data_IF_442994005230
#
_entry.id   IF_442994005230
#
_cell.length_a   1.000
_cell.length_b   1.000
_cell.length_c   1.000
_cell.angle_alpha   90.00
_cell.angle_beta   90.00
_cell.angle_gamma   90.00
#
_symmetry.space_group_name_H-M   'P 1'
#
loop_
_entity.id
_entity.type
_entity.pdbx_description
1 polymer ?
#
# COMPACT_ATOMS: atom_id res chain seq x y z
N UNK A 1 20.55 38.95 40.02
CA UNK A 1 21.69 37.97 40.60
C UNK A 1 21.92 37.01 39.55
N UNK A 2 22.39 37.15 38.59
CA UNK A 2 23.10 36.39 37.73
C UNK A 2 22.85 35.03 37.46
N UNK A 3 22.38 34.58 35.81
CA UNK A 3 23.94 35.21 34.90
C UNK A 3 23.57 33.94 33.99
N UNK A 4 23.98 33.74 32.81
CA UNK A 4 24.34 32.82 31.96
C UNK A 4 23.63 32.65 30.44
N UNK A 5 23.68 33.57 29.14
CA UNK A 5 23.50 33.19 28.32
C UNK A 5 24.50 32.50 27.86
N UNK A 6 24.43 31.19 27.30
CA UNK A 6 24.59 30.58 26.14
C UNK A 6 23.99 30.53 24.78
N UNK A 7 23.98 31.63 23.92
CA UNK A 7 24.43 31.25 22.61
C UNK A 7 25.03 30.59 21.87
N UNK A 8 25.08 29.95 21.07
CA UNK A 8 25.68 28.64 20.23
C UNK A 8 24.90 29.26 18.66
N UNK A 9 25.87 29.55 18.19
CA UNK A 9 25.83 30.15 16.53
C UNK A 9 25.72 28.35 15.82
N UNK A 10 24.89 29.06 14.83
CA UNK A 10 24.50 27.87 14.08
C UNK A 10 24.50 29.22 12.71
N UNK A 11 25.44 29.15 12.55
CA UNK A 11 25.91 30.13 11.02
C UNK A 11 26.16 29.16 9.68
N UNK A 12 25.34 29.29 8.71
CA UNK A 12 25.76 28.57 7.32
C UNK A 12 26.00 27.80 7.09
N UNK A 13 24.53 27.25 6.93
CA UNK A 13 24.55 25.86 5.51
C UNK A 13 23.87 26.09 4.46
N UNK A 14 24.22 26.59 3.55
CA UNK A 14 23.78 27.41 2.01
C UNK A 14 23.37 26.12 1.73
N UNK A 15 21.88 25.45 1.01
CA UNK A 15 21.28 24.50 0.63
C UNK A 15 21.67 24.78 -0.84
N UNK A 16 22.89 23.89 -1.53
CA UNK A 16 22.77 24.42 -3.52
C UNK A 16 21.90 23.65 -3.94
N UNK A 17 21.17 24.16 -4.98
CA UNK A 17 20.40 23.87 -5.82
C UNK A 17 20.81 22.08 -6.13
N UNK A 18 19.45 21.39 -5.99
CA UNK A 18 19.96 19.97 -6.57
C UNK A 18 19.20 19.83 -7.94
N UNK A 19 20.60 19.15 -8.86
CA UNK A 19 20.96 18.82 -10.32
C UNK A 19 19.55 17.50 -10.21
N UNK A 20 18.81 17.80 -11.41
CA UNK A 20 17.83 16.50 -11.71
C UNK A 20 18.22 15.19 -11.95
N UNK A 21 16.92 14.94 -12.52
CA UNK A 21 16.34 13.33 -12.09
C UNK A 21 17.80 12.34 -12.91
N UNK A 22 18.63 12.01 -12.54
CA UNK A 22 19.72 10.91 -13.33
C UNK A 22 21.01 10.63 -12.47
N UNK A 23 20.33 10.09 -11.14
CA UNK A 23 21.52 9.10 -10.86
C UNK A 23 21.13 7.77 -10.06
N UNK A 24 21.41 6.95 -10.70
CA UNK A 24 21.82 5.66 -10.87
C UNK A 24 22.73 5.43 -8.90
N UNK A 25 21.75 5.57 -8.20
CA UNK A 25 22.78 4.93 -6.91
C UNK A 25 23.03 3.38 -6.80
N UNK A 26 24.14 3.32 -6.95
CA UNK A 26 24.68 1.97 -7.05
C UNK A 26 24.79 2.02 -5.31
N UNK A 27 23.97 0.99 -4.50
CA UNK A 27 23.33 0.81 -3.36
C UNK A 27 24.97 -0.13 -2.94
N UNK A 28 25.70 0.26 -2.00
CA UNK A 28 27.01 -0.33 -1.23
C UNK A 28 26.46 -1.80 -0.53
N UNK A 29 27.22 -2.66 -0.89
CA UNK A 29 26.55 -4.07 -0.62
C UNK A 29 26.55 -4.39 0.96
N UNK A 30 26.50 -3.67 1.74
CA UNK A 30 26.26 -3.26 3.14
C UNK A 30 25.34 -2.66 3.65
N UNK A 31 24.57 -1.90 2.95
CA UNK A 31 23.22 -0.75 3.44
C UNK A 31 22.01 -2.00 2.96
N UNK A 32 21.96 -2.87 2.24
CA UNK A 32 20.66 -3.44 2.09
C UNK A 32 20.22 -4.24 3.22
N UNK A 33 21.45 -4.92 3.72
CA UNK A 33 21.08 -5.54 5.29
C UNK A 33 20.99 -4.90 6.08
N UNK A 34 21.16 -3.52 6.20
CA UNK A 34 20.57 -2.74 7.37
C UNK A 34 19.27 -2.16 7.15
N UNK A 35 18.56 -2.29 5.62
CA UNK A 35 17.34 -1.62 5.69
C UNK A 35 16.56 -2.95 5.84
N UNK A 36 16.50 -4.34 5.58
CA UNK A 36 16.05 -5.04 5.74
C UNK A 36 16.10 -5.68 7.60
N UNK A 37 16.51 -5.44 8.08
CA UNK A 37 16.57 -5.49 9.35
C UNK A 37 15.42 -4.63 9.88
N UNK A 38 15.76 -3.32 9.56
CA UNK A 38 14.36 -2.13 10.13
C UNK A 38 13.27 -2.65 9.24
N UNK A 39 13.05 -2.52 8.11
CA UNK A 39 11.90 -3.32 7.86
C UNK A 39 11.34 -4.30 8.51
N UNK A 40 11.86 -5.64 8.46
CA UNK A 40 11.74 -6.67 9.20
C UNK A 40 11.11 -6.33 10.73
N UNK A 41 12.15 -5.72 11.62
CA UNK A 41 11.36 -5.21 13.02
C UNK A 41 10.08 -5.05 13.03
N UNK A 42 10.03 -3.38 11.96
CA UNK A 42 8.44 -2.75 11.77
C UNK A 42 7.32 -3.32 11.63
N UNK A 43 7.35 -4.38 10.79
CA UNK A 43 6.37 -5.85 10.30
C UNK A 43 6.36 -6.45 11.65
N UNK A 44 7.33 -6.79 12.20
CA UNK A 44 7.36 -7.64 13.65
C UNK A 44 6.51 -6.90 14.68
N UNK A 45 6.50 -5.45 14.92
CA UNK A 45 6.05 -4.98 15.41
C UNK A 45 4.32 -4.35 15.28
N UNK A 46 3.66 -4.24 13.97
CA UNK A 46 2.96 -4.00 13.35
C UNK A 46 1.77 -4.97 13.23
N UNK A 47 2.30 -6.34 13.35
CA UNK A 47 1.83 -7.74 13.08
C UNK A 47 1.78 -7.98 14.76
N UNK A 48 2.61 -7.45 15.76
CA UNK A 48 1.89 -7.66 17.10
C UNK A 48 0.89 -6.42 17.72
N UNK A 49 0.72 -5.63 17.16
CA UNK A 49 -0.30 -4.55 17.50
C UNK A 49 -1.59 -4.72 17.05
N UNK A 50 -1.32 -5.65 16.15
CA UNK A 50 -2.52 -5.72 16.05
C UNK A 50 -3.24 -7.57 16.11
N UNK A 51 -2.23 -7.84 17.36
CA UNK A 51 -2.26 -9.23 18.33
C UNK A 51 -2.44 -10.38 17.59
N UNK A 52 -1.70 -9.93 16.27
CA UNK A 52 -1.11 -11.30 15.29
C UNK A 52 0.56 -11.80 15.62
N UNK A 53 0.39 -13.39 16.25
CA UNK A 53 2.19 -13.72 15.92
C UNK A 53 2.73 -13.15 14.96
N UNK A 54 3.96 -13.07 14.71
CA UNK A 54 4.95 -12.67 13.89
C UNK A 54 5.27 -14.14 13.62
N UNK A 55 4.76 -14.66 12.10
CA UNK A 55 5.11 -16.04 11.35
C UNK A 55 5.70 -15.99 10.33
N UNK A 56 7.13 -16.68 9.81
CA UNK A 56 7.18 -16.49 8.48
C UNK A 56 6.30 -16.10 7.63
N UNK A 57 5.24 -17.01 7.55
CA UNK A 57 4.52 -16.83 5.89
C UNK A 57 4.11 -15.04 6.46
N UNK A 58 3.56 -14.90 7.43
CA UNK A 58 2.57 -13.29 7.76
C UNK A 58 3.97 -12.60 7.28
N UNK A 59 5.34 -12.31 7.79
CA UNK A 59 6.64 -11.46 7.58
C UNK A 59 6.72 -11.41 6.22
N UNK A 60 6.48 -12.97 5.22
CA UNK A 60 6.68 -12.50 3.83
C UNK A 60 5.85 -11.92 3.49
N UNK A 61 4.41 -12.48 3.47
CA UNK A 61 3.34 -11.85 2.80
C UNK A 61 3.01 -10.24 2.88
N UNK A 62 3.69 -9.82 4.28
CA UNK A 62 3.63 -8.53 4.63
C UNK A 62 4.71 -7.83 3.81
N UNK A 63 5.96 -8.64 3.31
CA UNK A 63 6.97 -7.91 2.69
C UNK A 63 6.38 -7.67 1.81
N UNK A 64 6.23 -8.50 0.66
CA UNK A 64 5.24 -8.62 -0.50
C UNK A 64 4.40 -7.21 -0.78
N UNK A 65 3.87 -7.11 0.24
CA UNK A 65 2.37 -5.58 -0.03
C UNK A 65 3.64 -4.16 -0.16
N UNK A 66 4.60 -4.59 0.72
CA UNK A 66 5.23 -3.12 1.50
C UNK A 66 6.26 -3.20 -0.10
N UNK A 67 7.00 -3.84 -0.25
CA UNK A 67 7.98 -3.91 -1.72
C UNK A 67 7.32 -3.98 -2.69
N UNK A 68 6.38 -4.77 -2.85
CA UNK A 68 6.12 -5.06 -4.12
C UNK A 68 5.43 -3.51 -5.07
N UNK A 69 5.92 -3.91 -6.22
CA UNK A 69 5.31 -2.60 -7.28
C UNK A 69 4.05 -2.49 -7.84
N UNK A 70 3.36 -3.41 -7.52
CA UNK A 70 1.57 -4.14 -7.45
C UNK A 70 1.07 -3.86 -6.48
N UNK A 71 0.32 -2.76 -6.04
CA UNK A 71 -0.41 -2.14 -4.87
C UNK A 71 -1.65 -3.43 -4.50
N UNK A 72 -2.20 -3.77 -5.80
CA UNK A 72 -3.88 -4.32 -5.54
C UNK A 72 -3.35 -5.91 -6.01
N UNK A 73 -3.37 -6.85 -5.38
CA UNK A 73 -2.79 -8.07 -5.65
C UNK A 73 -3.99 -9.03 -5.33
N UNK A 74 -3.80 -10.38 -5.98
CA UNK A 74 -5.12 -11.40 -5.68
C UNK A 74 -3.81 -12.23 -4.76
N UNK A 75 -4.80 -13.14 -4.28
CA UNK A 75 -3.98 -14.79 -3.33
C UNK A 75 -3.12 -15.24 -4.70
N UNK A 76 -3.72 -15.68 -5.60
CA UNK A 76 -2.91 -15.92 -6.57
C UNK A 76 -1.45 -15.17 -7.13
N UNK A 77 -1.60 -14.06 -7.46
CA UNK A 77 -0.36 -13.00 -7.71
C UNK A 77 0.37 -12.89 -6.61
N UNK A 78 0.14 -13.00 -4.86
CA UNK A 78 1.03 -13.10 -3.78
C UNK A 78 1.67 -14.57 -3.90
N UNK A 79 0.61 -15.72 -3.85
CA UNK A 79 1.19 -16.96 -4.06
C UNK A 79 2.49 -17.38 -5.43
N UNK A 80 2.43 -16.79 -6.78
CA UNK A 80 2.92 -16.35 -7.47
C UNK A 80 4.81 -15.59 -7.59
N UNK A 81 4.28 -14.49 -6.32
CA UNK A 81 5.78 -14.12 -6.07
C UNK A 81 6.52 -14.95 -4.94
N UNK A 82 5.92 -15.44 -4.17
CA UNK A 82 6.35 -16.86 -2.97
C UNK A 82 7.22 -17.88 -3.83
N UNK A 83 6.69 -18.39 -5.07
CA UNK A 83 7.10 -19.31 -5.58
C UNK A 83 8.07 -18.53 -6.30
N UNK A 84 8.31 -17.61 -6.77
CA UNK A 84 9.34 -17.05 -7.64
C UNK A 84 10.73 -17.01 -6.91
N UNK A 85 10.92 -16.61 -5.49
CA UNK A 85 11.22 -16.34 -4.42
C UNK A 85 11.93 -18.22 -4.02
N UNK A 86 10.96 -19.03 -4.13
CA UNK A 86 11.20 -20.59 -3.76
C UNK A 86 11.21 -20.47 -2.28
N UNK A 87 9.81 -20.23 -1.82
CA UNK A 87 9.00 -20.17 -0.84
C UNK A 87 8.35 -21.40 -0.59
N UNK A 88 8.17 -22.35 0.74
CA UNK A 88 7.48 -23.05 0.73
C UNK A 88 5.97 -23.11 1.17
N UNK A 89 5.49 -21.88 1.05
CA UNK A 89 4.45 -21.14 1.57
C UNK A 89 3.32 -21.75 0.53
N UNK A 90 2.34 -22.72 0.83
CA UNK A 90 1.73 -22.67 0.06
C UNK A 90 0.31 -21.78 -0.43
N UNK A 91 -0.62 -22.10 -1.40
CA UNK A 91 -1.51 -21.13 -1.68
C UNK A 91 -2.72 -21.08 -0.39
N UNK A 92 -3.02 -21.98 -0.01
CA UNK A 92 -4.04 -22.14 1.18
C UNK A 92 -3.50 -21.07 2.31
N UNK A 93 -2.13 -21.32 3.01
CA UNK A 93 -1.35 -20.51 3.56
C UNK A 93 -1.63 -19.16 2.96
N UNK A 94 -1.71 -18.91 1.74
CA UNK A 94 -1.21 -17.32 1.76
C UNK A 94 -3.49 -17.08 1.45
N UNK A 95 -3.92 -17.54 1.66
CA UNK A 95 -5.68 -17.12 1.70
C UNK A 95 -5.71 -17.21 2.82
N UNK A 96 -5.61 -18.19 4.17
CA UNK A 96 -5.52 -17.83 4.99
C UNK A 96 -4.71 -16.78 5.73
N UNK A 97 -4.08 -16.59 5.70
CA UNK A 97 -2.80 -14.93 6.37
C UNK A 97 -3.59 -13.88 5.69
N UNK A 98 -3.97 -13.55 4.30
CA UNK A 98 -4.33 -12.31 4.14
C UNK A 98 -5.98 -12.11 4.56
N UNK A 99 -6.55 -13.18 4.99
CA UNK A 99 -7.80 -12.97 5.46
C UNK A 99 -7.75 -12.91 7.21
N UNK A 100 -6.48 -13.32 7.70
CA UNK A 100 -6.36 -12.80 9.04
C UNK A 100 -5.86 -11.07 8.94
N UNK A 101 -5.26 -10.48 7.82
CA UNK A 101 -4.99 -9.57 7.83
C UNK A 101 -6.12 -8.45 7.25
N UNK A 102 -6.87 -8.85 6.50
CA UNK A 102 -8.15 -8.19 6.24
C UNK A 102 -9.17 -8.01 7.69
N UNK A 103 -9.40 -9.26 8.89
CA UNK A 103 -9.74 -8.88 9.83
C UNK A 103 -8.99 -8.46 10.97
N UNK A 104 -7.44 -7.98 10.58
CA UNK A 104 -6.97 -7.07 11.37
C UNK A 104 -7.05 -5.80 11.04
N UNK A 105 -7.91 -5.28 9.57
CA UNK A 105 -7.29 -4.35 9.00
C UNK A 105 -6.23 -3.82 8.71
N UNK A 106 -5.40 -4.60 8.79
CA UNK A 106 -3.67 -4.44 7.99
C UNK A 106 -3.96 -4.54 6.18
N UNK A 107 -4.91 -5.13 6.10
CA UNK A 107 -5.48 -4.78 4.30
C UNK A 107 -7.14 -4.60 4.26
N UNK A 108 -6.79 -3.95 3.32
CA UNK A 108 -8.26 -3.61 2.81
C UNK A 108 -8.55 -4.98 1.44
N UNK A 109 -9.62 -5.66 1.23
CA UNK A 109 -10.36 -6.35 0.16
C UNK A 109 -11.29 -5.45 -0.71
N UNK A 110 -11.21 -5.83 -1.45
CA UNK A 110 -11.54 -5.39 -2.67
C UNK A 110 -12.04 -6.48 -3.40
N UNK A 111 -14.01 -6.51 -3.78
CA UNK A 111 -14.41 -7.63 -4.63
C UNK A 111 -14.58 -7.04 -6.05
N UNK A 112 -14.10 -7.21 -7.16
CA UNK A 112 -14.13 -6.53 -8.53
C UNK A 112 -14.72 -7.36 -9.23
N UNK A 113 -15.53 -6.59 -10.42
CA UNK A 113 -16.71 -7.98 -11.31
C UNK A 113 -15.71 -9.25 -11.60
N UNK A 114 -14.74 -8.89 -11.65
CA UNK A 114 -13.87 -10.48 -11.90
C UNK A 114 -14.34 -11.63 -11.16
N UNK A 115 -14.92 -11.16 -10.15
CA UNK A 115 -15.46 -12.70 -9.20
C UNK A 115 -13.96 -12.77 -8.15
N UNK A 116 -12.60 -12.27 -8.24
CA UNK A 116 -11.46 -12.43 -7.47
C UNK A 116 -11.63 -11.53 -6.62
N UNK A 117 -11.08 -11.81 -5.34
CA UNK A 117 -10.54 -10.72 -3.96
C UNK A 117 -9.27 -10.23 -4.53
N UNK A 118 -9.20 -8.70 -4.36
CA UNK A 118 -8.03 -7.86 -4.66
C UNK A 118 -7.41 -7.46 -3.51
N UNK A 119 -6.44 -7.60 -2.81
CA UNK A 119 -6.11 -6.92 -1.63
C UNK A 119 -5.20 -5.91 -1.45
N UNK A 120 -5.03 -5.07 -0.75
CA UNK A 120 -4.16 -3.85 -0.59
C UNK A 120 -4.00 -3.37 0.63
N UNK A 121 -2.73 -2.76 0.54
CA UNK A 121 -2.35 -2.17 2.35
C UNK A 121 -3.09 -1.02 2.71
N UNK A 122 -3.73 -0.95 3.89
CA UNK A 122 -4.66 -0.22 4.49
C UNK A 122 -3.53 1.06 4.60
N UNK A 123 -4.07 2.00 4.06
CA UNK A 123 -2.83 2.76 4.72
C UNK A 123 -3.36 4.81 5.03
N UNK A 124 -4.97 4.04 5.51
CA UNK A 124 -5.82 4.95 5.68
C UNK A 124 -6.79 6.08 5.48
N UNK A 125 -5.90 5.96 3.99
CA UNK A 125 -6.69 7.24 3.31
C UNK A 125 -7.81 6.25 2.42
N UNK A 126 -8.66 7.33 2.38
CA UNK A 126 -9.92 7.24 1.51
C UNK A 126 -9.32 6.84 -0.52
N UNK A 127 -9.62 6.16 -1.05
CA UNK A 127 -9.71 5.88 -2.67
C UNK A 127 -10.24 5.67 -3.03
N UNK A 128 -10.78 5.12 -4.74
CA UNK A 128 -11.75 4.99 -5.44
C UNK A 128 -11.12 4.18 -6.40
N UNK A 129 -11.74 3.14 -7.00
CA UNK A 129 -10.55 2.27 -8.37
C UNK A 129 -11.31 2.54 -9.61
N UNK A 130 -10.41 3.00 -10.63
CA UNK A 130 -10.08 2.91 -12.06
C UNK A 130 -9.91 0.90 -12.53
N UNK A 131 -11.18 0.26 -12.95
CA UNK A 131 -11.17 -1.27 -12.81
C UNK A 131 -11.05 -1.43 -14.44
N UNK A 132 -9.92 -1.88 -15.38
CA UNK A 132 -10.24 -2.20 -16.49
C UNK A 132 -11.03 -3.32 -16.79
N UNK A 133 -11.94 -3.79 -17.69
CA UNK A 133 -12.12 -5.06 -18.07
C UNK A 133 -12.15 -5.85 -18.72
N UNK A 134 -10.72 -5.29 -19.76
CA UNK A 134 -10.01 -5.26 -20.43
C UNK A 134 -8.61 -6.63 -19.98
N UNK A 135 -8.23 -5.73 -19.36
CA UNK A 135 -6.46 -6.60 -18.55
C UNK A 135 -6.80 -6.50 -17.14
N UNK A 136 -7.82 -6.49 -16.51
CA UNK A 136 -8.12 -6.45 -14.98
C UNK A 136 -7.03 -5.74 -14.46
N UNK A 137 -6.35 -4.35 -15.09
CA UNK A 137 -5.53 -3.30 -14.23
C UNK A 137 -6.41 -2.79 -13.23
N UNK A 138 -5.95 -2.18 -12.20
CA UNK A 138 -6.74 -1.74 -10.94
C UNK A 138 -5.54 -0.15 -10.93
N UNK A 139 -6.43 0.87 -10.95
CA UNK A 139 -5.42 2.14 -10.60
C UNK A 139 -6.67 3.13 -10.00
N UNK A 140 -5.80 3.56 -8.49
CA UNK A 140 -6.20 4.19 -7.74
C UNK A 140 -6.55 5.73 -8.31
N UNK A 141 -7.54 6.41 -7.68
CA UNK A 141 -7.94 8.02 -7.54
C UNK A 141 -8.85 8.36 -6.17
N UNK A 142 -8.36 9.87 -6.24
CA UNK A 142 -9.42 10.84 -5.43
C UNK A 142 -9.74 11.70 -6.12
N UNK A 143 -10.82 12.18 -5.95
CA UNK A 143 -11.77 13.37 -6.57
C UNK A 143 -12.27 13.99 -5.66
N UNK A 144 -12.16 15.43 -5.01
CA UNK A 144 -12.61 15.89 -3.78
C UNK A 144 -14.01 16.74 -4.59
N UNK A 145 -14.34 16.58 -5.74
CA UNK A 145 -15.94 17.03 -6.31
C UNK A 145 -16.24 15.58 -6.40
N UNK A 146 -16.24 14.58 -6.47
CA UNK A 146 -17.01 13.74 -6.80
C UNK A 146 -17.40 12.73 -5.04
N UNK A 147 -16.48 13.14 -4.27
CA UNK A 147 -16.85 12.97 -2.60
C UNK A 147 -18.01 14.08 -2.32
N UNK A 148 -17.83 15.60 -2.29
CA UNK A 148 -18.84 16.34 -2.60
C UNK A 148 -20.40 16.31 -2.78
N UNK A 149 -20.20 15.76 -4.22
CA UNK A 149 -21.56 15.23 -4.67
C UNK A 149 -22.19 14.15 -3.98
N UNK A 150 -21.26 13.21 -3.61
CA UNK A 150 -21.78 11.40 -2.82
C UNK A 150 -22.35 12.32 -1.52
N UNK A 151 -21.75 13.00 -0.79
CA UNK A 151 -22.35 13.78 0.32
C UNK A 151 -23.91 14.50 0.51
N UNK A 152 -23.86 15.17 -0.68
CA UNK A 152 -25.27 16.17 -1.21
C UNK A 152 -26.06 15.64 -1.45
N UNK A 153 -25.76 14.64 -2.39
CA UNK A 153 -26.67 13.28 -2.45
C UNK A 153 -27.56 12.77 -1.84
N UNK A 154 -26.31 11.97 -0.55
CA UNK A 154 -26.99 11.59 0.86
C UNK A 154 -28.00 12.76 1.68
N UNK A 155 -27.45 13.85 1.69
CA UNK A 155 -28.07 14.64 2.44
C UNK A 155 -29.44 15.48 2.12
N UNK A 156 -29.51 15.04 0.75
CA UNK A 156 -30.43 15.65 0.08
C UNK A 156 -32.09 14.53 0.21
N UNK A 157 -31.49 13.57 0.26
CA UNK A 157 -32.55 11.65 0.53
C UNK A 157 -32.56 11.87 2.10
N UNK A 158 -31.99 12.84 3.29
CA UNK A 158 -31.84 12.70 4.64
C UNK A 158 -31.04 11.59 4.96
N UNK A 159 -29.92 11.26 4.46
CA UNK A 159 -28.81 9.86 4.50
C UNK A 159 -27.83 10.60 5.20
N UNK A 160 -27.01 9.99 6.40
CA UNK A 160 -25.84 10.11 6.64
C UNK A 160 -24.80 9.01 6.08
N UNK A 161 -23.73 9.72 5.17
CA UNK A 161 -22.73 8.57 4.62
C UNK A 161 -22.06 7.99 5.91
N UNK A 162 -21.51 6.88 6.40
CA UNK A 162 -20.85 6.38 7.47
C UNK A 162 -19.43 5.57 6.99
N UNK A 163 -19.88 5.41 5.39
CA UNK A 163 -18.58 4.36 4.64
C UNK A 163 -19.09 4.58 2.90
N UNK A 164 -18.21 4.63 2.53
CA UNK A 164 -18.45 4.39 0.86
C UNK A 164 -16.71 3.84 0.02
N UNK A 165 -17.41 2.99 -0.90
CA UNK A 165 -16.39 2.59 -2.11
C UNK A 165 -17.14 2.52 -3.69
N UNK A 166 -16.19 3.32 -3.86
CA UNK A 166 -16.51 3.33 -5.56
C UNK A 166 -15.79 3.12 -6.37
N UNK A 167 -16.11 1.97 -7.44
CA UNK A 167 -15.27 1.07 -8.71
C UNK A 167 -16.29 2.06 -9.86
N UNK A 168 -15.49 2.27 -10.67
CA UNK A 168 -15.52 2.59 -12.02
C UNK A 168 -15.16 1.55 -12.92
N UNK A 169 -16.01 0.83 -13.91
CA UNK A 169 -15.13 -0.12 -15.03
C UNK A 169 -15.00 0.74 -16.23
N UNK A 170 -14.35 0.59 -16.80
CA UNK A 170 -13.73 1.22 -17.54
C UNK A 170 -12.67 0.05 -18.66
N UNK A 171 -11.75 0.81 -19.64
CA UNK A 171 -11.34 0.25 -20.46
C UNK A 171 -9.63 0.92 -20.48
N UNK A 172 -8.60 0.22 -20.19
CA UNK A 172 -7.48 1.72 -19.88
C UNK A 172 -7.14 2.05 -20.98
N UNK A 173 -6.29 3.37 -21.26
CA UNK A 173 -5.49 3.70 -22.68
C UNK A 173 -4.83 2.97 -22.86
N UNK A 174 -4.11 1.69 -22.80
CA UNK A 174 -3.51 1.14 -23.13
C UNK A 174 -4.34 -0.57 -24.05
N UNK A 175 -5.34 -0.33 -23.45
CA UNK A 175 -6.18 -1.58 -24.27
C UNK A 175 -7.05 -1.09 -25.38
N UNK A 176 -7.38 0.44 -25.17
CA UNK A 176 -8.14 1.20 -26.17
C UNK A 176 -7.26 1.22 -26.99
N UNK A 177 -5.55 1.19 -27.24
CA UNK A 177 -4.80 1.32 -28.48
C UNK A 177 -4.56 0.44 -28.47
N UNK A 178 -5.01 -0.94 -28.53
CA UNK A 178 -4.62 -2.20 -28.98
C UNK A 178 -5.84 -2.75 -29.96
N UNK A 179 -6.49 -1.83 -30.58
CA UNK A 179 -7.67 -1.98 -31.70
C UNK A 179 -7.06 -1.90 -33.17
#
# INVERSE_FOLDING_TARGET
MIGGIVAAAFAGLRLAPFPGPWFFYTAAPGLSFLLDGYAMNNNIENLKSTGLKATLPRLKIMEIFQTGKQRHMTAEDVFRVLLDERSDIGLATVYRVLTQFEQAGILLRSNFESGKAVYELNEGQHHDHLVCTSCGKVEEFFDPEIEKRQLQVADRLGWTIQDHAMSLYCVCAHCLGKK
#
